data_IF_066564373239
#
_entry.id   IF_066564373239
#
_cell.length_a   1.000
_cell.length_b   1.000
_cell.length_c   1.000
_cell.angle_alpha   90.00
_cell.angle_beta   90.00
_cell.angle_gamma   90.00
#
_symmetry.space_group_name_H-M   'P 1'
#
loop_
_entity.id
_entity.type
_entity.pdbx_description
1 polymer ?
#
# COMPACT_ATOMS: atom_id res chain seq x y z
N UNK A 1 -30.64 -53.80 -19.37
CA UNK A 1 -29.37 -52.87 -19.13
C UNK A 1 -30.17 -51.96 -18.19
N UNK A 2 -29.69 -51.51 -17.42
CA UNK A 2 -30.02 -50.71 -16.41
C UNK A 2 -29.18 -49.38 -16.47
N UNK A 3 -30.22 -48.54 -17.26
CA UNK A 3 -30.10 -46.87 -17.27
C UNK A 3 -29.16 -46.38 -16.91
N UNK A 4 -27.85 -46.18 -16.99
CA UNK A 4 -26.35 -45.81 -16.01
C UNK A 4 -27.11 -43.67 -15.93
N UNK A 5 -27.58 -43.53 -14.54
CA UNK A 5 -27.91 -42.38 -14.19
C UNK A 5 -26.78 -41.69 -13.96
N UNK A 6 -26.29 -40.83 -15.51
CA UNK A 6 -25.50 -40.03 -14.98
C UNK A 6 -25.83 -38.80 -14.13
N UNK A 7 -25.01 -38.75 -13.09
CA UNK A 7 -25.17 -37.42 -12.60
C UNK A 7 -24.68 -36.24 -12.89
N UNK A 8 -25.12 -35.66 -13.96
CA UNK A 8 -24.33 -34.40 -14.50
C UNK A 8 -24.44 -33.52 -13.12
N UNK A 9 -23.49 -33.03 -12.35
CA UNK A 9 -23.00 -31.85 -11.25
C UNK A 9 -23.97 -30.72 -12.36
N UNK A 10 -24.53 -29.82 -11.72
CA UNK A 10 -25.11 -28.28 -12.51
C UNK A 10 -23.58 -27.95 -12.28
N UNK A 11 -23.04 -27.86 -13.40
CA UNK A 11 -22.14 -26.49 -13.46
C UNK A 11 -22.78 -24.55 -12.87
N UNK A 12 -22.44 -24.57 -11.76
CA UNK A 12 -22.90 -23.73 -11.19
C UNK A 12 -22.88 -22.42 -11.68
N UNK A 13 -24.33 -21.78 -12.63
CA UNK A 13 -24.36 -20.95 -13.96
C UNK A 13 -23.52 -19.48 -13.18
N UNK A 14 -22.36 -19.56 -12.70
CA UNK A 14 -21.83 -18.27 -12.21
C UNK A 14 -21.00 -17.51 -13.85
N UNK A 15 -22.41 -16.60 -13.92
CA UNK A 15 -21.22 -15.37 -14.93
C UNK A 15 -20.70 -15.19 -14.23
N UNK A 16 -19.82 -15.29 -15.25
CA UNK A 16 -18.49 -14.33 -14.84
C UNK A 16 -18.68 -12.82 -14.64
N UNK A 17 -18.96 -12.39 -13.17
CA UNK A 17 -19.45 -10.74 -12.99
C UNK A 17 -18.06 -10.37 -13.02
N UNK A 18 -16.55 -10.77 -12.77
CA UNK A 18 -15.54 -10.07 -12.69
C UNK A 18 -14.77 -10.40 -13.85
N UNK A 19 -14.55 -8.60 -14.52
CA UNK A 19 -13.90 -8.78 -15.66
C UNK A 19 -12.20 -8.86 -15.53
N UNK A 20 -11.50 -8.25 -16.24
CA UNK A 20 -10.03 -7.88 -16.38
C UNK A 20 -9.69 -7.52 -15.47
N UNK A 21 -10.36 -6.02 -15.87
CA UNK A 21 -9.88 -4.67 -15.09
C UNK A 21 -10.01 -4.97 -13.83
N UNK A 22 -11.24 -5.77 -13.09
CA UNK A 22 -11.34 -5.70 -11.58
C UNK A 22 -10.51 -6.72 -11.12
N UNK A 23 -9.49 -7.56 -11.90
CA UNK A 23 -9.03 -8.76 -11.56
C UNK A 23 -7.83 -7.89 -11.61
N UNK A 24 -7.00 -7.25 -12.05
CA UNK A 24 -6.21 -6.35 -12.11
C UNK A 24 -6.26 -5.34 -10.99
N UNK A 25 -7.32 -4.62 -10.79
CA UNK A 25 -7.63 -3.95 -9.53
C UNK A 25 -7.88 -4.35 -8.11
N UNK A 26 -8.43 -5.75 -8.01
CA UNK A 26 -8.11 -6.74 -7.22
C UNK A 26 -6.47 -6.83 -6.62
N UNK A 27 -5.66 -7.15 -7.64
CA UNK A 27 -4.16 -7.27 -7.26
C UNK A 27 -3.81 -6.29 -7.39
N UNK A 28 -3.60 -5.70 -8.13
CA UNK A 28 -3.16 -4.16 -7.38
C UNK A 28 -3.32 -3.55 -6.21
N UNK A 29 -4.34 -3.55 -5.90
CA UNK A 29 -4.88 -2.98 -4.33
C UNK A 29 -4.38 -4.50 -3.09
N UNK A 30 -4.03 -5.61 -3.77
CA UNK A 30 -3.46 -6.57 -2.50
C UNK A 30 -1.59 -6.09 -2.59
N UNK A 31 -0.84 -5.49 -3.54
CA UNK A 31 -0.03 -5.20 -4.05
C UNK A 31 0.85 -3.71 -3.68
N UNK A 32 0.18 -2.88 -4.21
CA UNK A 32 -0.13 -1.21 -3.11
C UNK A 32 -0.61 -1.28 -2.38
N UNK A 33 0.02 -1.64 -1.15
CA UNK A 33 0.06 -1.02 0.41
C UNK A 33 0.66 -0.38 0.89
N UNK A 34 0.39 -0.02 2.44
CA UNK A 34 1.44 0.87 3.40
C UNK A 34 2.43 0.94 3.19
N UNK A 35 3.31 -0.47 2.93
CA UNK A 35 4.53 -0.01 2.95
C UNK A 35 5.49 0.51 1.50
N UNK A 36 4.54 0.66 0.69
CA UNK A 36 5.02 1.26 -0.65
C UNK A 36 5.10 2.52 0.12
N UNK A 37 4.48 3.25 0.64
CA UNK A 37 3.98 4.54 0.91
C UNK A 37 5.23 4.93 2.38
N UNK A 38 5.12 4.06 3.35
CA UNK A 38 5.64 4.36 4.67
C UNK A 38 7.10 3.90 4.24
N UNK A 39 7.60 2.95 3.67
CA UNK A 39 9.28 2.41 3.37
C UNK A 39 9.93 3.29 2.64
N UNK A 40 9.08 3.80 1.02
CA UNK A 40 9.59 4.52 0.10
C UNK A 40 9.87 6.20 0.67
N UNK A 41 9.04 6.65 1.74
CA UNK A 41 9.48 7.70 2.10
C UNK A 41 10.57 7.81 3.64
N UNK A 42 10.46 6.08 4.12
CA UNK A 42 11.87 6.23 5.14
C UNK A 42 12.97 5.95 5.05
N UNK A 43 13.19 5.29 3.62
CA UNK A 43 14.31 4.71 3.10
C UNK A 43 15.56 6.20 2.70
N UNK A 44 14.88 7.46 2.28
CA UNK A 44 15.75 8.46 2.45
C UNK A 44 16.30 8.71 3.70
N UNK A 45 15.88 8.38 4.83
CA UNK A 45 16.25 8.60 5.96
C UNK A 45 17.15 7.56 6.58
N UNK A 46 16.55 6.57 6.01
CA UNK A 46 17.44 5.12 6.46
C UNK A 46 18.45 4.58 5.80
N UNK A 47 18.73 4.62 4.69
CA UNK A 47 19.46 4.49 3.79
C UNK A 47 20.23 5.96 2.73
N UNK A 48 20.68 7.29 3.69
CA UNK A 48 21.32 8.05 3.22
C UNK A 48 22.21 7.48 1.66
N UNK A 49 21.91 8.48 0.78
CA UNK A 49 22.67 7.82 -0.58
C UNK A 49 22.12 6.75 -1.63
N UNK A 50 21.08 5.84 -0.96
CA UNK A 50 20.62 5.00 -1.43
C UNK A 50 20.05 5.42 -2.80
N UNK A 51 20.25 4.58 -3.69
CA UNK A 51 19.20 4.67 -5.14
C UNK A 51 18.06 3.97 -5.37
N UNK A 52 17.38 4.40 -4.80
CA UNK A 52 15.91 4.25 -4.54
C UNK A 52 15.17 3.55 -5.44
N UNK A 53 15.05 4.52 -6.95
CA UNK A 53 14.65 3.72 -8.11
C UNK A 53 15.52 2.53 -8.42
N UNK A 54 16.61 2.03 -8.50
CA UNK A 54 17.14 1.31 -8.59
C UNK A 54 17.04 0.24 -7.63
N UNK A 55 16.58 0.22 -6.54
CA UNK A 55 16.52 -0.98 -5.69
C UNK A 55 14.95 -1.09 -6.17
N UNK A 56 13.81 -0.24 -6.25
CA UNK A 56 12.85 -0.68 -6.59
C UNK A 56 12.74 -1.84 -7.93
N UNK A 57 13.21 -1.43 -8.89
CA UNK A 57 13.76 -2.04 -9.77
C UNK A 57 13.88 -3.63 -9.52
N UNK A 58 15.34 -3.71 -8.67
CA UNK A 58 15.96 -4.95 -8.79
C UNK A 58 14.65 -5.51 -8.02
N UNK A 59 13.99 -5.56 -6.70
CA UNK A 59 13.43 -5.86 -6.10
C UNK A 59 11.88 -6.47 -6.81
N UNK A 60 11.43 -5.54 -7.48
CA UNK A 60 10.42 -5.91 -8.92
C UNK A 60 10.58 -6.53 -9.48
N UNK A 61 11.63 -6.25 -10.03
CA UNK A 61 12.02 -7.43 -11.17
C UNK A 61 12.52 -9.21 -10.65
N UNK A 62 12.83 -9.70 -9.18
CA UNK A 62 13.24 -10.22 -8.74
C UNK A 62 11.64 -11.26 -8.37
N UNK A 63 10.74 -10.03 -7.65
CA UNK A 63 9.43 -10.64 -7.09
C UNK A 63 8.82 -10.82 -8.98
N UNK A 64 8.97 -10.45 -10.16
CA UNK A 64 8.06 -10.82 -11.25
C UNK A 64 8.59 -12.40 -11.48
N UNK A 65 9.75 -12.49 -11.09
CA UNK A 65 9.97 -14.38 -11.15
C UNK A 65 8.68 -14.83 -10.67
N UNK A 66 8.19 -14.80 -9.21
CA UNK A 66 7.51 -15.14 -8.59
C UNK A 66 6.27 -15.60 -9.08
N UNK A 67 5.90 -14.15 -9.57
CA UNK A 67 4.25 -14.18 -10.35
C UNK A 67 4.07 -15.00 -11.52
N UNK A 68 5.25 -15.36 -12.25
CA UNK A 68 5.55 -16.34 -13.26
C UNK A 68 5.07 -17.77 -12.98
N UNK A 69 5.83 -18.13 -11.94
CA UNK A 69 5.28 -19.05 -11.38
C UNK A 69 3.85 -19.28 -11.36
N UNK A 70 2.91 -18.56 -10.49
CA UNK A 70 1.35 -18.28 -10.31
C UNK A 70 0.94 -18.69 -11.61
N UNK A 71 1.59 -17.54 -12.32
CA UNK A 71 0.94 -17.45 -13.97
C UNK A 71 0.64 -19.23 -14.31
N UNK A 72 1.50 -20.27 -14.74
CA UNK A 72 1.88 -21.34 -14.98
C UNK A 72 1.27 -22.27 -13.85
N UNK A 73 1.15 -22.37 -12.70
CA UNK A 73 0.40 -22.33 -11.75
C UNK A 73 -1.24 -22.83 -12.25
N UNK A 74 -1.73 -21.49 -12.26
CA UNK A 74 -2.85 -21.02 -12.64
C UNK A 74 -3.41 -21.45 -13.78
N UNK A 75 -2.20 -21.70 -15.03
CA UNK A 75 -3.18 -22.05 -16.13
C UNK A 75 -2.88 -23.86 -16.36
N UNK A 76 -2.13 -24.03 -15.65
CA UNK A 76 -2.01 -25.57 -15.37
C UNK A 76 -3.21 -26.20 -14.44
N UNK A 77 -3.97 -25.54 -13.63
CA UNK A 77 -5.16 -25.59 -12.94
C UNK A 77 -6.32 -24.58 -13.19
N UNK A 78 -7.06 -24.94 -14.74
CA UNK A 78 -8.06 -24.23 -15.58
C UNK A 78 -9.56 -23.81 -14.80
N UNK A 79 -9.30 -24.45 -13.45
CA UNK A 79 -10.94 -24.41 -12.60
C UNK A 79 -10.75 -22.99 -11.45
N UNK A 80 -11.72 -22.50 -10.99
CA UNK A 80 -11.40 -21.74 -9.94
C UNK A 80 -11.21 -22.70 -8.43
N UNK A 81 -10.15 -22.33 -8.00
CA UNK A 81 -9.10 -22.73 -7.02
C UNK A 81 -8.52 -21.96 -6.47
N UNK A 82 -7.83 -21.75 -5.02
CA UNK A 82 -7.10 -21.15 -4.61
C UNK A 82 -5.74 -21.91 -4.78
N UNK A 83 -4.82 -21.61 -4.25
CA UNK A 83 -3.36 -21.63 -3.88
C UNK A 83 -3.48 -23.25 -3.66
N UNK A 84 -4.41 -23.25 -2.40
CA UNK A 84 -4.03 -24.88 -1.53
C UNK A 84 -4.29 -25.93 -2.25
N UNK A 85 -5.61 -25.56 -3.34
CA UNK A 85 -6.25 -26.43 -4.11
C UNK A 85 -5.37 -27.19 -5.66
N UNK A 86 -4.25 -26.05 -6.04
CA UNK A 86 -3.35 -26.57 -6.60
C UNK A 86 -2.05 -26.87 -6.14
N UNK A 87 -1.89 -26.55 -4.91
CA UNK A 87 -0.30 -27.01 -4.31
C UNK A 87 -0.99 -28.75 -3.90
N UNK A 88 -2.09 -28.64 -3.25
CA UNK A 88 -2.32 -30.41 -2.42
C UNK A 88 -2.52 -31.29 -3.61
N UNK A 89 -2.53 -30.65 -4.69
CA UNK A 89 -3.12 -31.74 -6.41
C UNK A 89 -2.20 -31.70 -6.88
N UNK A 90 -1.07 -31.07 -6.95
CA UNK A 90 0.11 -31.30 -8.05
C UNK A 90 1.29 -31.58 -6.86
N UNK A 91 1.46 -31.11 -5.36
CA UNK A 91 2.68 -31.37 -4.60
C UNK A 91 2.23 -32.27 -3.48
N UNK A 92 1.86 -32.18 -2.84
CA UNK A 92 0.95 -33.03 -1.64
C UNK A 92 0.14 -32.43 -0.65
N UNK A 93 -0.88 -33.06 -0.52
CA UNK A 93 -2.29 -32.67 0.41
C UNK A 93 -1.59 -32.05 1.55
N UNK A 94 -0.74 -32.52 2.40
CA UNK A 94 0.11 -32.01 3.62
C UNK A 94 0.56 -30.55 3.30
N UNK A 95 1.14 -30.37 1.82
CA UNK A 95 1.48 -28.86 2.14
C UNK A 95 0.75 -28.00 1.68
N UNK A 96 -0.33 -28.24 0.90
CA UNK A 96 -1.55 -27.41 0.70
C UNK A 96 -2.64 -27.05 2.47
N UNK A 97 -2.51 -27.97 2.88
CA UNK A 97 -2.84 -27.39 4.26
C UNK A 97 -2.19 -26.85 5.04
N UNK A 98 -0.61 -26.58 4.95
CA UNK A 98 -0.17 -25.90 5.68
C UNK A 98 0.08 -24.49 4.41
N UNK A 99 0.12 -24.21 3.84
CA UNK A 99 0.01 -23.50 2.93
C UNK A 99 -1.43 -22.42 3.73
N UNK A 100 -2.42 -23.09 3.68
CA UNK A 100 -3.91 -22.60 3.83
C UNK A 100 -3.73 -22.25 5.21
N UNK A 101 -2.87 -22.88 5.85
CA UNK A 101 -2.74 -22.06 7.63
C UNK A 101 -1.87 -20.96 7.53
N UNK A 102 -1.12 -20.87 6.75
CA UNK A 102 -0.11 -20.05 6.92
C UNK A 102 -0.87 -18.90 6.15
N UNK A 103 -1.48 -19.34 5.05
CA UNK A 103 -2.31 -17.81 4.23
C UNK A 103 -3.34 -17.29 5.01
N UNK A 104 -3.95 -18.18 5.57
CA UNK A 104 -5.41 -17.56 6.40
C UNK A 104 -5.19 -17.19 7.83
N UNK A 105 -3.47 -17.14 8.62
CA UNK A 105 -3.32 -16.22 9.18
C UNK A 105 -2.12 -15.06 9.21
N UNK A 106 -1.98 -14.98 8.33
CA UNK A 106 -0.86 -13.77 7.75
C UNK A 106 -2.50 -13.02 7.25
N UNK A 107 -3.17 -13.46 6.40
CA UNK A 107 -4.19 -12.58 6.25
C UNK A 107 -5.53 -11.88 7.08
N UNK A 108 -5.02 -12.84 8.50
CA UNK A 108 -5.91 -11.69 9.20
C UNK A 108 -5.20 -10.69 10.07
N UNK A 109 -3.97 -11.25 10.36
CA UNK A 109 -2.49 -10.34 10.82
C UNK A 109 -2.77 -9.13 10.10
N UNK A 110 -2.40 -9.17 8.70
CA UNK A 110 -2.31 -7.99 7.75
C UNK A 110 -3.76 -7.02 7.81
N UNK A 111 -4.80 -7.77 7.44
CA UNK A 111 -6.36 -6.76 7.68
C UNK A 111 -6.29 -6.33 9.01
N UNK A 112 -6.07 -6.69 10.22
CA UNK A 112 -5.97 -6.33 11.71
C UNK A 112 -5.05 -4.98 11.55
N UNK A 113 -3.42 -5.05 11.10
CA UNK A 113 -2.40 -4.38 11.28
C UNK A 113 -2.77 -3.08 10.58
N UNK A 114 -3.20 -3.16 9.15
CA UNK A 114 -3.62 -2.49 8.13
C UNK A 114 -4.44 -1.09 8.54
N UNK A 115 -6.06 -2.56 9.38
CA UNK A 115 -6.89 -1.49 9.87
C UNK A 115 -6.16 -0.50 10.72
N UNK A 116 -5.37 -0.71 12.01
CA UNK A 116 -4.89 0.01 12.66
C UNK A 116 -4.11 1.24 12.40
N UNK A 117 -3.31 0.72 11.25
CA UNK A 117 -2.52 2.16 10.63
C UNK A 117 -3.41 2.94 9.90
N UNK A 118 -4.21 2.51 9.30
CA UNK A 118 -5.63 3.37 8.57
C UNK A 118 -5.61 4.70 9.50
N UNK A 119 -5.74 4.70 10.90
CA UNK A 119 -6.16 5.88 11.72
C UNK A 119 -4.35 6.67 11.80
N UNK A 120 -3.67 6.35 11.43
CA UNK A 120 -2.60 6.97 11.31
C UNK A 120 -2.56 8.14 9.86
N UNK A 121 -2.54 7.00 8.59
CA UNK A 121 -2.44 7.40 7.32
C UNK A 121 -3.64 8.60 7.40
N UNK A 122 -4.95 8.57 7.67
CA UNK A 122 -5.83 9.44 7.73
C UNK A 122 -5.43 10.69 8.41
N UNK A 123 -5.29 10.34 9.66
CA UNK A 123 -4.80 11.21 10.44
C UNK A 123 -3.41 11.99 10.18
N UNK A 124 -2.43 11.42 9.37
CA UNK A 124 -1.34 12.80 8.56
C UNK A 124 -2.16 13.34 7.21
N UNK A 125 -2.78 12.85 6.94
CA UNK A 125 -3.18 13.55 5.67
C UNK A 125 -4.36 14.81 5.86
N UNK A 126 -5.06 14.45 7.33
CA UNK A 126 -5.63 15.81 7.69
C UNK A 126 -5.23 16.36 8.18
N UNK A 127 -3.66 16.23 9.21
CA UNK A 127 -2.52 17.04 9.58
C UNK A 127 -2.29 18.26 8.04
N UNK A 128 -2.01 17.26 7.64
CA UNK A 128 -1.37 18.24 6.16
C UNK A 128 -2.10 19.06 5.61
N UNK A 129 -3.68 18.62 5.59
CA UNK A 129 -4.87 19.36 4.83
C UNK A 129 -5.32 20.80 5.48
N UNK A 130 -5.20 20.45 7.05
CA UNK A 130 -5.34 21.27 8.23
C UNK A 130 -4.29 22.61 8.12
N UNK A 131 -3.09 21.92 7.86
CA UNK A 131 -2.15 23.13 7.61
C UNK A 131 -1.59 23.95 6.67
N UNK A 132 -2.27 23.31 5.72
CA UNK A 132 -2.49 24.09 4.11
C UNK A 132 -3.55 25.20 3.78
N UNK A 133 -4.48 25.00 4.68
CA UNK A 133 -5.87 25.65 4.61
C UNK A 133 -5.99 26.09 5.85
N UNK A 134 -4.87 26.44 6.84
CA UNK A 134 -5.03 26.91 8.25
C UNK A 134 -6.06 26.17 9.14
N UNK A 135 -6.45 25.07 9.13
CA UNK A 135 -7.13 24.78 9.52
C UNK A 135 -7.18 23.86 11.05
N UNK A 136 -7.07 24.61 11.83
CA UNK A 136 -6.58 24.11 13.44
C UNK A 136 -7.32 22.82 14.23
N UNK A 137 -8.53 22.72 13.60
CA UNK A 137 -9.63 21.46 13.89
C UNK A 137 -9.50 20.43 12.94
N UNK A 138 -9.05 20.68 11.60
CA UNK A 138 -8.33 19.49 11.34
C UNK A 138 -7.10 18.57 11.26
N UNK A 139 -6.32 19.80 12.06
CA UNK A 139 -5.07 19.61 12.55
C UNK A 139 -5.18 18.68 13.83
N UNK A 140 -6.03 19.60 14.97
CA UNK A 140 -6.51 18.29 16.56
C UNK A 140 -7.34 16.95 15.81
N UNK A 141 -7.74 16.94 15.10
CA UNK A 141 -8.19 15.41 14.19
C UNK A 141 -7.33 14.72 14.53
N UNK A 142 -6.50 15.08 13.24
CA UNK A 142 -5.62 14.49 12.70
C UNK A 142 -4.80 14.01 13.89
N UNK A 143 -3.99 14.48 14.58
CA UNK A 143 -3.40 14.43 15.88
C UNK A 143 -3.59 13.43 16.90
N UNK A 144 -5.07 13.61 16.97
CA UNK A 144 -5.83 12.08 17.97
C UNK A 144 -6.23 10.89 17.27
N UNK A 145 -6.35 10.92 15.88
CA UNK A 145 -6.55 10.05 14.94
C UNK A 145 -4.55 9.17 15.09
N UNK A 146 -3.77 10.00 14.66
CA UNK A 146 -2.11 9.56 14.91
C UNK A 146 -1.59 8.51 16.24
N UNK A 147 -1.78 9.56 16.98
CA UNK A 147 -1.39 9.32 18.46
C UNK A 147 -2.23 8.35 19.40
N UNK A 148 -3.34 8.68 19.19
CA UNK A 148 -4.58 7.76 20.34
C UNK A 148 -4.46 6.21 19.61
N UNK A 149 -4.09 5.76 20.52
CA UNK A 149 -4.03 4.64 20.68
C UNK A 149 -5.40 3.50 20.63
N UNK A 150 -6.18 4.09 21.57
CA UNK A 150 -7.62 4.28 21.45
C UNK A 150 -8.19 4.07 20.72
N UNK A 151 -8.31 5.30 19.82
CA UNK A 151 -9.14 5.82 18.73
C UNK A 151 -8.20 5.35 17.60
N UNK A 152 -7.26 5.23 16.97
CA UNK A 152 -6.87 4.40 16.27
C UNK A 152 -7.13 2.40 16.20
N UNK A 153 -7.58 2.02 17.15
CA UNK A 153 -7.66 0.40 17.31
C UNK A 153 -9.91 0.82 17.27
N UNK A 154 -9.94 1.95 17.84
CA UNK A 154 -11.63 1.76 17.35
C UNK A 154 -11.65 2.26 16.21
N UNK A 155 -11.18 3.17 15.49
CA UNK A 155 -11.17 3.33 13.96
C UNK A 155 -11.21 2.09 13.27
N UNK A 156 -9.98 1.49 13.28
CA UNK A 156 -10.27 0.31 12.33
C UNK A 156 -10.85 -0.78 12.71
N UNK A 157 -11.35 -0.97 14.19
CA UNK A 157 -12.07 -1.85 13.85
C UNK A 157 -13.20 -1.39 13.20
N UNK A 158 -13.70 -0.26 13.42
CA UNK A 158 -15.24 0.18 12.63
C UNK A 158 -15.12 0.04 10.60
N UNK A 159 -13.74 0.54 10.50
CA UNK A 159 -13.17 0.00 9.32
C UNK A 159 -13.54 -1.36 8.77
N UNK A 160 -12.83 -2.41 9.48
CA UNK A 160 -12.93 -4.16 8.91
C UNK A 160 -14.36 -4.27 9.13
N UNK A 161 -15.60 -3.64 10.19
CA UNK A 161 -16.62 -3.94 10.19
C UNK A 161 -17.42 -3.63 9.55
N UNK A 162 -16.62 -2.33 8.82
CA UNK A 162 -17.81 -1.37 7.35
C UNK A 162 -17.36 -2.31 5.87
N UNK A 163 -16.12 -2.67 6.14
CA UNK A 163 -15.55 -3.56 4.68
C UNK A 163 -15.83 -4.60 5.14
N UNK A 164 -16.39 -5.55 6.21
CA UNK A 164 -16.75 -7.04 5.91
C UNK A 164 -17.87 -6.87 5.44
N UNK A 165 -18.96 -5.89 6.02
CA UNK A 165 -20.20 -5.86 5.95
C UNK A 165 -20.33 -5.79 4.13
N UNK A 166 -19.59 -4.42 3.67
CA UNK A 166 -19.22 -4.18 2.19
C UNK A 166 -18.98 -6.03 1.58
N UNK A 167 -18.70 -6.55 2.23
CA UNK A 167 -18.31 -7.85 1.29
C UNK A 167 -19.40 -8.62 1.38
N UNK A 168 -20.59 -8.90 2.45
CA UNK A 168 -21.72 -9.35 2.53
C UNK A 168 -22.78 -9.16 1.66
N UNK A 169 -22.62 -7.91 0.69
CA UNK A 169 -23.90 -7.31 0.11
C UNK A 169 -23.60 -8.18 -1.68
N UNK A 170 -22.43 -8.70 -1.80
CA UNK A 170 -22.32 -9.96 -2.69
C UNK A 170 -20.92 -9.33 -3.25
N UNK A 171 -20.89 -9.96 -4.79
CA UNK A 171 -19.57 -9.84 -5.41
C UNK A 171 -19.56 -8.65 -6.42
N UNK A 172 -20.95 -8.15 -6.76
CA UNK A 172 -21.03 -7.05 -7.62
C UNK A 172 -20.85 -5.62 -6.84
N UNK A 173 -20.98 -5.35 -5.52
CA UNK A 173 -20.81 -4.49 -4.93
C UNK A 173 -19.34 -4.14 -4.36
N UNK A 174 -18.65 -5.69 -3.93
CA UNK A 174 -17.26 -5.95 -4.37
C UNK A 174 -16.36 -5.34 -4.87
N UNK A 175 -16.69 -5.69 -6.50
CA UNK A 175 -16.46 -5.27 -7.78
C UNK A 175 -16.30 -4.10 -7.74
N UNK A 176 -17.39 -3.05 -7.74
CA UNK A 176 -17.64 -1.77 -7.60
C UNK A 176 -16.69 -1.20 -6.55
N UNK A 177 -16.72 -1.61 -5.47
CA UNK A 177 -15.99 -1.24 -4.57
C UNK A 177 -14.43 -0.91 -4.40
N UNK A 178 -13.82 -2.06 -5.03
CA UNK A 178 -12.70 -1.73 -5.67
C UNK A 178 -12.07 -1.66 -6.67
N UNK A 179 -12.79 -1.21 -7.55
CA UNK A 179 -12.78 -0.53 -8.49
C UNK A 179 -12.59 0.94 -8.61
N UNK A 180 -13.28 1.39 -7.75
CA UNK A 180 -13.25 2.87 -7.41
C UNK A 180 -12.05 3.08 -6.08
N UNK A 181 -12.10 2.37 -5.52
CA UNK A 181 -10.59 2.65 -4.53
C UNK A 181 -9.22 3.03 -5.56
N UNK A 182 -9.60 1.84 -6.23
CA UNK A 182 -8.54 1.63 -7.40
C UNK A 182 -8.02 2.72 -7.87
N UNK A 183 -9.20 3.12 -8.37
CA UNK A 183 -9.52 4.24 -9.25
C UNK A 183 -9.20 5.63 -8.48
N UNK A 184 -9.23 6.03 -7.39
CA UNK A 184 -9.11 6.93 -6.49
C UNK A 184 -7.28 7.01 -6.23
N UNK A 185 -6.67 5.67 -5.48
CA UNK A 185 -5.45 5.18 -5.32
C UNK A 185 -4.80 5.73 -6.35
N UNK A 186 -5.23 5.16 -7.93
CA UNK A 186 -4.20 5.61 -9.11
C UNK A 186 -4.31 6.98 -9.50
N UNK A 187 -5.56 7.79 -8.89
CA UNK A 187 -5.57 9.18 -9.12
C UNK A 187 -4.33 9.75 -8.27
N UNK A 188 -4.63 9.43 -7.13
CA UNK A 188 -3.36 10.33 -6.07
C UNK A 188 -2.28 9.98 -6.29
N UNK A 189 -1.74 8.74 -6.78
CA UNK A 189 -0.57 8.26 -7.46
C UNK A 189 0.39 9.26 -8.50
N UNK A 190 -0.72 9.71 -9.34
CA UNK A 190 -0.48 10.25 -10.57
C UNK A 190 -0.14 11.59 -9.98
N UNK A 191 -1.19 12.11 -9.29
CA UNK A 191 -1.02 13.42 -8.23
C UNK A 191 0.31 13.86 -7.63
N UNK A 192 1.00 12.84 -6.94
CA UNK A 192 1.84 12.65 -6.64
C UNK A 192 3.08 12.75 -7.72
N UNK A 193 2.87 11.66 -8.27
CA UNK A 193 4.65 11.85 -9.55
C UNK A 193 4.63 13.45 -9.97
N UNK A 194 2.98 13.64 -10.63
CA UNK A 194 3.24 15.05 -10.99
C UNK A 194 3.60 16.08 -10.15
N UNK A 195 3.32 16.01 -8.90
CA UNK A 195 3.41 17.05 -8.09
C UNK A 195 5.44 17.08 -7.72
N UNK A 196 6.08 15.67 -8.11
CA UNK A 196 7.36 15.18 -8.06
C UNK A 196 7.95 15.96 -9.21
N UNK A 197 7.70 16.04 -10.13
CA UNK A 197 7.94 16.18 -11.20
C UNK A 197 8.41 17.45 -11.18
N UNK A 198 6.86 18.46 -10.99
CA UNK A 198 6.82 19.57 -10.65
C UNK A 198 7.97 20.18 -10.08
N UNK A 199 7.82 19.61 -8.57
CA UNK A 199 9.17 20.31 -7.96
C UNK A 199 10.44 19.95 -7.90
N UNK A 200 10.58 19.19 -8.95
CA UNK A 200 11.95 18.98 -9.41
C UNK A 200 12.49 20.01 -10.66
N UNK A 201 11.50 20.85 -10.91
CA UNK A 201 11.72 22.23 -11.94
C UNK A 201 12.28 23.21 -11.41
N UNK A 202 11.70 23.31 -9.41
CA UNK A 202 11.85 24.38 -9.26
C UNK A 202 13.59 24.72 -8.51
N UNK A 203 13.41 26.21 -7.99
CA UNK A 203 14.73 25.94 -7.60
C UNK A 203 14.63 25.71 -5.98
N UNK A 204 15.83 25.85 -5.19
CA UNK A 204 15.47 25.77 -3.46
C UNK A 204 15.05 26.97 -2.97
N UNK A 205 15.39 28.17 -3.36
CA UNK A 205 14.27 29.09 -2.92
C UNK A 205 12.84 29.13 -3.39
N UNK A 206 12.46 28.66 -4.07
CA UNK A 206 11.03 28.40 -4.65
C UNK A 206 10.18 27.34 -3.59
N UNK A 207 11.22 26.02 -3.44
CA UNK A 207 10.65 25.14 -2.61
C UNK A 207 10.59 25.75 -0.65
N UNK A 208 11.66 26.57 -0.75
CA UNK A 208 11.47 27.23 0.33
C UNK A 208 10.15 28.14 0.45
N UNK A 209 10.44 28.45 -0.12
CA UNK A 209 8.91 29.76 -0.22
C UNK A 209 7.62 29.27 -0.40
N UNK A 210 7.38 27.80 -1.44
CA UNK A 210 6.24 27.22 -1.26
C UNK A 210 6.02 26.15 0.15
N UNK A 211 7.33 25.53 1.05
CA UNK A 211 7.55 25.05 2.11
C UNK A 211 6.60 25.86 3.27
N UNK A 212 7.04 27.57 3.25
CA UNK A 212 7.28 28.38 4.38
C UNK A 212 5.55 29.22 4.04
N UNK A 213 4.69 28.94 2.77
CA UNK A 213 3.22 29.08 2.58
C UNK A 213 2.73 28.19 3.40
N UNK A 214 2.97 27.00 3.64
CA UNK A 214 2.22 25.87 3.78
C UNK A 214 2.72 25.53 5.15
N UNK A 215 3.16 25.65 5.81
CA UNK A 215 3.97 24.94 7.10
C UNK A 215 4.06 26.38 8.00
N UNK A 216 4.05 27.77 7.48
CA UNK A 216 4.13 28.96 8.48
C UNK A 216 5.85 29.51 7.91
N UNK A 217 5.99 30.82 8.00
CA UNK A 217 6.87 31.68 7.65
C UNK A 217 8.31 30.93 8.53
N UNK A 218 9.40 30.68 8.09
CA UNK A 218 10.50 30.51 8.52
C UNK A 218 10.77 28.61 8.90
N UNK A 219 9.58 28.00 8.56
CA UNK A 219 9.29 26.59 8.93
C UNK A 219 10.52 25.83 8.11
N UNK A 220 10.79 25.88 7.14
CA UNK A 220 11.72 25.22 6.27
C UNK A 220 13.55 26.00 7.17
N UNK A 221 13.68 27.14 7.42
CA UNK A 221 14.41 27.03 7.97
C UNK A 221 15.18 26.18 9.60
N UNK A 222 13.67 26.26 10.30
CA UNK A 222 13.48 25.49 11.39
C UNK A 222 13.77 24.19 11.38
N UNK A 223 13.53 22.92 10.12
CA UNK A 223 13.90 22.36 9.67
C UNK A 223 14.96 21.70 9.81
N UNK A 224 15.89 22.37 8.93
CA UNK A 224 17.13 22.95 8.68
C UNK A 224 18.10 22.96 9.94
N UNK A 225 17.92 23.42 10.62
CA UNK A 225 18.47 24.28 11.96
C UNK A 225 18.64 23.11 12.81
N UNK A 226 16.91 22.30 13.44
CA UNK A 226 17.02 21.34 13.51
C UNK A 226 17.71 19.68 13.82
N UNK A 227 17.84 19.85 12.02
CA UNK A 227 18.34 18.56 11.76
C UNK A 227 19.76 18.66 11.99
N UNK A 228 20.29 20.26 11.48
CA UNK A 228 22.03 20.39 11.52
C UNK A 228 22.50 19.86 13.27
N UNK A 229 21.41 20.48 14.32
CA UNK A 229 21.60 20.71 15.64
C UNK A 229 21.78 18.70 15.90
N UNK A 230 20.85 18.42 15.17
CA UNK A 230 20.68 16.40 16.04
C UNK A 230 21.73 16.13 14.86
N UNK A 231 22.98 16.56 14.26
CA UNK A 231 23.94 15.98 13.49
C UNK A 231 23.82 15.14 12.28
N UNK A 232 22.78 15.62 11.80
CA UNK A 232 22.20 15.00 10.06
C UNK A 232 23.02 14.50 9.18
N UNK A 233 24.37 15.44 9.05
CA UNK A 233 25.18 16.18 8.19
C UNK A 233 25.78 14.92 8.25
N UNK A 234 26.65 15.12 9.38
CA UNK A 234 27.67 14.33 10.20
C UNK A 234 27.60 12.68 10.12
N UNK A 235 25.90 12.40 10.15
CA UNK A 235 25.37 10.87 10.02
C UNK A 235 25.80 10.31 8.56
N UNK A 236 25.27 11.54 7.51
CA UNK A 236 25.40 11.26 5.95
C UNK A 236 26.63 11.63 6.05
N UNK A 237 27.95 11.94 6.06
CA UNK A 237 28.82 11.69 6.19
C UNK A 237 29.89 10.55 6.36
N UNK A 238 29.43 9.86 7.41
CA UNK A 238 29.82 8.46 8.01
C UNK A 238 28.90 7.23 7.26
N UNK A 239 28.10 7.55 6.51
CA UNK A 239 27.38 6.67 5.74
C UNK A 239 27.64 6.52 4.29
N UNK A 240 27.96 7.70 3.49
CA UNK A 240 28.16 8.00 2.30
C UNK A 240 29.57 8.77 1.92
N UNK A 241 30.50 9.08 3.06
CA UNK A 241 31.44 9.84 2.85
C UNK A 241 31.57 11.29 1.72
N UNK A 242 30.40 11.95 1.97
CA UNK A 242 30.08 13.29 1.34
C UNK A 242 29.01 13.58 2.40
N UNK A 243 29.05 14.74 2.86
CA UNK A 243 27.90 15.47 3.90
C UNK A 243 26.97 16.26 2.92
N UNK A 244 27.02 16.14 1.82
CA UNK A 244 25.96 16.60 0.70
C UNK A 244 25.42 16.21 0.02
N UNK A 245 25.33 14.54 0.34
CA UNK A 245 24.94 13.41 -0.37
C UNK A 245 23.64 12.95 0.06
N UNK A 246 22.23 13.26 -0.01
CA UNK A 246 21.31 12.96 0.82
C UNK A 246 20.90 12.01 -0.49
N UNK A 247 20.41 11.60 -1.31
CA UNK A 247 19.85 11.02 -2.16
C UNK A 247 20.37 10.53 -3.87
N UNK A 248 19.41 10.21 -4.23
CA UNK A 248 19.66 10.03 -6.14
C UNK A 248 18.55 11.38 -6.34
N UNK A 249 18.85 11.83 -6.87
CA UNK A 249 19.87 12.57 -7.84
C UNK A 249 21.20 13.29 -7.14
N UNK A 250 20.96 13.73 -6.35
CA UNK A 250 22.04 14.44 -5.16
C UNK A 250 21.01 14.80 -3.79
#
# INVERSE_FOLDING_TARGET
MSDEVVFVRRTSGLVREIGALSVMAIAANYVIADGFYLFTAGLGYEAPGAHIPLALLIGGSIMSLAAFAVIFLTMATPRTASDYVAISRVLHPFLGYLESILVFGVHIWIVGALSFFLAWFWGSALIQIGLAIHNPGLVSLGEWMSVDVGAAAGIGIAFVIAFGVLSLLGIRVFKYTVNVLFGIALAAGIITVAGAIYAATLSPDQIKSLWDMTYGAGAYDEILNVANAAGWRDYIASVTGDPNVWGWPG
#
